data_IF_664562218838
#
_entry.id   IF_664562218838
#
_cell.length_a   1.000
_cell.length_b   1.000
_cell.length_c   1.000
_cell.angle_alpha   90.00
_cell.angle_beta   90.00
_cell.angle_gamma   90.00
#
_symmetry.space_group_name_H-M   'P 1'
#
loop_
_entity.id
_entity.type
_entity.pdbx_description
1 polymer ?
#
# COMPACT_ATOMS: atom_id res chain seq x y z
N UNK A 1 -10.76 -17.50 3.76
CA UNK A 1 -11.20 -16.84 2.67
C UNK A 1 -11.05 -15.28 2.82
N UNK A 2 -10.24 -15.09 2.11
CA UNK A 2 -9.77 -13.48 1.75
C UNK A 2 -11.14 -12.24 1.31
N UNK A 3 -11.43 -11.77 1.90
CA UNK A 3 -12.86 -10.84 1.49
C UNK A 3 -12.57 -10.20 -0.33
N UNK A 4 -11.39 -10.13 -0.89
CA UNK A 4 -10.52 -9.81 -2.06
C UNK A 4 -9.40 -10.59 -2.90
N UNK A 5 -9.53 -10.40 -3.59
CA UNK A 5 -8.57 -11.02 -4.62
C UNK A 5 -7.30 -9.74 -4.92
N UNK A 6 -7.13 -8.90 -3.86
CA UNK A 6 -6.11 -7.60 -4.33
C UNK A 6 -5.67 -7.48 -2.94
N UNK A 7 -4.11 -6.76 -3.09
CA UNK A 7 -3.44 -6.59 -2.59
C UNK A 7 -3.07 -5.22 -2.39
N UNK A 8 -2.63 -4.54 -1.17
CA UNK A 8 -1.56 -3.29 -1.09
C UNK A 8 -0.77 -3.16 -1.99
N UNK A 9 -0.31 -2.71 -2.67
CA UNK A 9 1.02 -2.32 -3.91
C UNK A 9 2.49 -1.59 -2.80
N UNK A 10 1.95 -0.79 -1.81
CA UNK A 10 2.57 0.13 -1.56
C UNK A 10 2.86 1.29 -2.31
N UNK A 11 1.80 1.50 -2.98
CA UNK A 11 2.01 2.74 -3.82
C UNK A 11 0.57 3.73 -3.55
N UNK A 12 1.01 4.95 -3.03
CA UNK A 12 0.03 6.06 -2.34
C UNK A 12 -0.59 7.20 -3.18
N UNK A 13 -1.13 7.68 -3.35
CA UNK A 13 -1.81 8.87 -3.63
C UNK A 13 -2.42 9.63 -2.34
N UNK A 14 -1.70 10.98 -1.63
CA UNK A 14 -2.10 11.60 -0.78
C UNK A 14 -1.86 12.98 -0.37
N UNK A 15 -2.64 13.49 0.11
CA UNK A 15 -2.60 14.94 -0.10
C UNK A 15 -2.08 15.13 1.71
N UNK A 16 -1.43 16.65 1.44
CA UNK A 16 -0.62 16.71 2.28
C UNK A 16 -1.34 16.50 3.86
N UNK A 17 -2.76 17.05 4.30
CA UNK A 17 -3.14 16.81 5.30
C UNK A 17 -3.45 14.94 5.67
N UNK A 18 -3.13 14.38 5.10
CA UNK A 18 -2.30 12.89 6.03
C UNK A 18 -1.43 12.89 6.89
N UNK A 19 -0.71 14.14 7.25
CA UNK A 19 0.35 14.47 8.19
C UNK A 19 -0.55 14.90 9.36
N UNK A 20 -1.91 15.13 9.20
CA UNK A 20 -2.20 15.19 10.64
C UNK A 20 -2.98 14.42 11.65
N UNK A 21 -2.58 12.84 10.66
CA UNK A 21 -2.92 11.72 11.36
C UNK A 21 -1.94 11.43 12.16
N UNK A 22 -0.48 11.82 12.17
CA UNK A 22 0.58 11.49 12.56
C UNK A 22 0.96 12.43 13.97
N UNK A 23 1.03 11.99 15.27
CA UNK A 23 0.74 12.61 16.39
C UNK A 23 2.56 13.31 17.03
N UNK A 24 3.75 13.65 15.85
CA UNK A 24 4.92 14.19 16.30
C UNK A 24 5.97 12.55 15.65
N UNK A 25 6.70 13.04 16.77
CA UNK A 25 8.07 12.05 16.68
C UNK A 25 8.16 11.03 17.17
N UNK A 26 6.87 9.71 16.88
CA UNK A 26 6.53 8.52 17.25
C UNK A 26 6.60 7.48 15.91
N UNK A 27 7.08 6.56 15.83
CA UNK A 27 7.71 5.52 14.83
C UNK A 27 5.87 5.17 14.09
N UNK A 28 5.56 5.28 13.13
CA UNK A 28 3.81 5.10 12.68
C UNK A 28 3.72 4.15 11.32
N UNK A 29 2.94 3.29 11.46
CA UNK A 29 2.82 2.53 10.50
C UNK A 29 1.73 3.02 9.46
N UNK A 30 1.89 3.41 8.27
CA UNK A 30 0.45 3.95 7.29
C UNK A 30 -1.10 3.21 7.51
N UNK A 31 -0.37 1.65 7.28
CA UNK A 31 -1.40 0.50 7.28
C UNK A 31 -2.12 0.27 8.70
N UNK A 32 -0.83 0.54 9.50
CA UNK A 32 -2.15 -0.17 10.70
C UNK A 32 -2.43 1.16 11.55
N UNK A 33 -1.78 2.40 11.06
CA UNK A 33 -2.08 3.37 12.21
C UNK A 33 -3.03 4.80 11.50
N UNK A 34 -2.97 4.37 10.47
CA UNK A 34 -4.21 5.75 9.49
C UNK A 34 -4.45 4.99 8.47
N UNK A 35 -4.23 4.64 7.97
CA UNK A 35 -5.81 3.47 6.64
C UNK A 35 -6.80 3.24 7.48
N UNK A 36 -6.74 2.06 9.06
CA UNK A 36 -7.68 2.18 9.40
C UNK A 36 -9.11 3.35 10.21
N UNK A 37 -8.26 4.40 10.62
CA UNK A 37 -8.97 5.87 10.53
C UNK A 37 -9.42 6.20 9.44
N UNK A 38 -8.70 6.38 7.87
CA UNK A 38 -9.02 7.14 6.90
C UNK A 38 -10.63 6.19 6.48
N UNK A 39 -10.50 4.92 6.69
CA UNK A 39 -11.26 4.19 5.95
C UNK A 39 -12.76 4.51 7.15
N UNK A 40 -12.94 4.03 7.91
CA UNK A 40 -13.67 4.63 9.05
C UNK A 40 -14.36 6.13 8.62
N UNK A 41 -13.52 6.82 8.30
CA UNK A 41 -14.11 8.56 7.43
C UNK A 41 -14.46 8.48 6.37
N UNK A 42 -15.02 7.13 5.59
CA UNK A 42 -14.53 7.36 3.89
C UNK A 42 -13.66 8.06 3.38
N UNK A 43 -12.69 8.09 3.68
CA UNK A 43 -11.10 8.81 3.40
C UNK A 43 -10.08 7.54 2.30
N UNK A 44 -10.40 6.50 2.67
CA UNK A 44 -9.57 5.31 2.09
C UNK A 44 -9.94 4.77 0.64
N UNK A 45 -9.45 5.61 -0.45
CA UNK A 45 -10.17 4.52 -1.92
C UNK A 45 -9.17 3.44 -2.10
N UNK A 46 -9.47 2.78 -3.17
CA UNK A 46 -8.66 1.61 -3.75
C UNK A 46 -8.43 2.03 -5.30
N UNK A 47 -7.49 2.13 -6.12
CA UNK A 47 -7.10 2.27 -7.63
C UNK A 47 -6.66 0.68 -7.69
N UNK A 48 -7.64 -0.01 -8.74
CA UNK A 48 -7.68 -1.82 -9.31
C UNK A 48 -6.52 -0.98 -9.94
N UNK A 49 -5.20 -1.66 -10.22
CA UNK A 49 -4.19 -1.73 -10.85
C UNK A 49 -3.79 -2.67 -11.57
N UNK A 50 -3.75 -3.41 -13.51
CA UNK A 50 -4.16 -4.57 -14.22
C UNK A 50 -2.81 -4.87 -14.76
N UNK A 51 -1.69 -3.59 -14.83
CA UNK A 51 -0.25 -4.17 -15.27
C UNK A 51 0.32 -5.07 -14.36
N UNK A 52 1.71 -4.99 -14.81
CA UNK A 52 2.65 -5.52 -14.36
C UNK A 52 3.06 -5.14 -12.65
N UNK A 53 3.18 -5.85 -11.85
CA UNK A 53 3.37 -5.42 -10.57
C UNK A 53 4.09 -6.69 -9.63
N UNK A 54 5.39 -6.53 -9.22
CA UNK A 54 5.97 -7.47 -8.40
C UNK A 54 6.67 -6.97 -6.83
N UNK A 55 6.34 -8.14 -5.95
CA UNK A 55 6.87 -7.58 -4.71
C UNK A 55 8.87 -8.02 -5.01
N UNK A 56 9.29 -7.55 -4.44
CA UNK A 56 10.94 -7.77 -4.63
C UNK A 56 11.73 -7.32 -3.63
N UNK A 57 10.73 -7.87 -2.30
CA UNK A 57 11.39 -8.27 -1.09
C UNK A 57 12.57 -8.95 -0.61
N UNK A 58 12.58 -10.27 -1.89
CA UNK A 58 14.01 -11.33 -2.09
C UNK A 58 14.42 -11.22 -3.35
N UNK A 59 15.49 -12.04 -3.12
CA UNK A 59 16.49 -12.71 -4.62
C UNK A 59 15.56 -13.40 -4.96
N UNK A 60 14.96 -14.30 -4.64
CA UNK A 60 14.10 -14.91 -5.59
C UNK A 60 13.35 -14.52 -6.60
N UNK A 61 12.33 -13.66 -5.42
CA UNK A 61 11.13 -12.80 -5.88
C UNK A 61 11.72 -11.84 -6.92
N UNK A 62 12.87 -11.10 -6.88
CA UNK A 62 13.39 -10.01 -7.75
C UNK A 62 14.12 -11.09 -9.47
N UNK A 63 14.71 -12.12 -9.37
CA UNK A 63 14.55 -13.22 -10.37
C UNK A 63 13.44 -13.49 -11.01
N UNK A 64 12.23 -13.67 -10.58
CA UNK A 64 11.09 -13.68 -11.10
C UNK A 64 10.65 -12.84 -11.72
N UNK A 65 10.44 -11.44 -11.15
CA UNK A 65 10.12 -10.45 -11.81
C UNK A 65 11.02 -10.03 -12.79
N UNK A 66 12.69 -10.14 -13.07
CA UNK A 66 13.49 -9.64 -14.11
C UNK A 66 12.70 -10.95 -15.42
N UNK A 67 13.07 -11.97 -14.77
CA UNK A 67 12.23 -12.91 -15.44
C UNK A 67 11.12 -12.97 -16.47
N UNK A 68 9.92 -12.07 -15.67
CA UNK A 68 8.53 -11.70 -16.22
C UNK A 68 8.33 -10.59 -16.60
N UNK A 69 9.70 -9.98 -17.31
CA UNK A 69 9.17 -8.42 -17.06
C UNK A 69 9.42 -8.11 -19.20
N UNK A 70 8.43 -8.28 -19.56
CA UNK A 70 8.30 -7.71 -21.04
C UNK A 70 7.29 -6.37 -21.84
#
# INVERSE_FOLDING_TARGET
NPPSKYINSGLYLLSPEIFSYHQGPKFSMIEKDVFPKLAQEEKLYGYIYTGPWYDLGTIESYGQAIKNWS
#
